data_IF_325920748888
#
_entry.id   IF_325920748888
#
_cell.length_a   1.000
_cell.length_b   1.000
_cell.length_c   1.000
_cell.angle_alpha   90.00
_cell.angle_beta   90.00
_cell.angle_gamma   90.00
#
_symmetry.space_group_name_H-M   'P 1'
#
loop_
_entity.id
_entity.type
_entity.pdbx_description
1 polymer ?
#
# COMPACT_ATOMS: atom_id res chain seq x y z
N UNK A 1 18.28 2.20 -12.05
CA UNK A 1 18.20 3.12 -11.50
C UNK A 1 16.82 4.34 -11.26
N UNK A 2 15.98 4.60 -12.21
CA UNK A 2 15.18 4.85 -11.92
C UNK A 2 13.77 4.40 -11.11
N UNK A 3 13.69 2.90 -11.80
CA UNK A 3 12.93 2.27 -10.70
C UNK A 3 12.59 1.90 -9.28
N UNK A 4 14.33 2.67 -9.09
CA UNK A 4 15.04 2.61 -7.02
C UNK A 4 14.99 3.58 -6.66
N UNK A 5 14.67 4.79 -7.50
CA UNK A 5 14.53 6.25 -7.14
C UNK A 5 12.75 6.32 -6.48
N UNK A 6 12.11 5.76 -7.87
CA UNK A 6 10.59 5.53 -7.61
C UNK A 6 10.05 4.26 -6.24
N UNK A 7 11.16 3.68 -6.23
CA UNK A 7 11.28 2.43 -4.68
C UNK A 7 11.15 3.21 -3.52
N UNK A 8 12.26 4.03 -3.78
CA UNK A 8 12.58 5.28 -2.38
C UNK A 8 11.19 6.00 -2.10
N UNK A 9 10.82 6.67 -3.27
CA UNK A 9 9.61 7.81 -3.09
C UNK A 9 8.37 7.11 -2.26
N UNK A 10 8.26 5.90 -2.94
CA UNK A 10 7.10 5.14 -2.69
C UNK A 10 6.95 3.63 -2.59
N UNK A 11 7.63 3.21 -1.29
CA UNK A 11 7.76 2.36 -0.76
C UNK A 11 7.15 0.96 -0.63
N UNK A 12 5.74 1.56 0.19
CA UNK A 12 4.95 0.64 0.13
C UNK A 12 3.43 0.80 -0.82
N UNK A 13 4.14 1.27 -2.18
CA UNK A 13 3.28 1.26 -3.81
C UNK A 13 1.60 2.25 -3.32
N UNK A 14 1.84 2.60 -2.28
CA UNK A 14 0.23 3.42 -2.19
C UNK A 14 0.19 4.09 -2.99
N UNK A 15 -1.24 4.76 -3.78
CA UNK A 15 -1.35 5.83 -4.35
C UNK A 15 -1.14 7.38 -3.37
N UNK A 16 -0.11 8.00 -4.04
CA UNK A 16 0.04 9.28 -3.52
C UNK A 16 -0.85 10.18 -3.34
N UNK A 17 -1.57 10.87 -2.24
CA UNK A 17 -2.67 11.21 -2.46
C UNK A 17 -4.13 10.75 -1.93
N UNK A 18 -3.86 8.87 -1.72
CA UNK A 18 -5.03 8.50 -1.36
C UNK A 18 -5.52 8.83 0.16
N UNK A 19 -6.99 8.96 0.60
CA UNK A 19 -7.16 9.83 1.80
C UNK A 19 -7.72 8.28 2.15
N UNK A 20 -6.74 8.40 3.38
CA UNK A 20 -7.07 6.25 3.83
C UNK A 20 -8.52 6.28 4.00
N UNK A 21 -8.84 4.72 3.69
CA UNK A 21 -10.25 4.17 3.65
C UNK A 21 -10.10 3.59 4.62
N UNK A 22 -10.10 4.18 5.99
CA UNK A 22 -10.62 3.70 7.70
C UNK A 22 -9.24 3.29 8.36
N UNK A 23 -9.03 4.70 9.27
CA UNK A 23 -8.77 4.96 10.55
C UNK A 23 -7.71 5.33 10.60
N UNK A 24 -8.60 7.14 11.60
CA UNK A 24 -7.76 7.72 11.80
C UNK A 24 -6.92 7.86 13.41
N UNK A 25 -6.98 6.83 14.06
CA UNK A 25 -6.73 6.62 15.66
C UNK A 25 -5.61 5.89 16.00
N UNK A 26 -4.57 5.19 15.32
CA UNK A 26 -3.86 4.28 15.36
C UNK A 26 -1.88 4.89 15.07
N UNK A 27 -2.35 6.01 13.59
CA UNK A 27 -1.39 6.70 13.65
C UNK A 27 -0.42 7.86 14.61
N UNK A 28 -1.17 8.34 15.95
CA UNK A 28 -0.75 9.46 16.83
C UNK A 28 0.54 9.24 17.44
N UNK A 29 1.33 7.76 17.69
CA UNK A 29 2.12 7.46 18.39
C UNK A 29 3.56 7.19 17.83
N UNK A 30 3.84 7.39 16.91
CA UNK A 30 5.04 7.07 15.22
C UNK A 30 5.58 7.97 14.71
N UNK A 31 4.95 9.05 14.72
CA UNK A 31 5.20 9.93 14.10
C UNK A 31 6.39 10.94 13.31
N UNK A 32 7.50 10.39 14.60
CA UNK A 32 8.43 11.71 13.87
C UNK A 32 9.79 10.69 13.15
N UNK A 33 9.82 9.35 14.17
CA UNK A 33 10.84 8.13 13.55
C UNK A 33 10.27 7.97 11.76
N UNK A 34 9.05 7.74 11.87
CA UNK A 34 8.36 7.50 10.18
C UNK A 34 8.83 9.45 9.15
N UNK A 35 8.87 10.15 9.95
CA UNK A 35 8.88 10.79 8.87
C UNK A 35 10.65 11.62 9.05
N UNK A 36 11.70 11.22 9.81
CA UNK A 36 12.75 11.07 9.14
C UNK A 36 13.44 9.90 8.50
N UNK A 37 12.71 8.41 8.54
CA UNK A 37 12.55 7.67 7.73
C UNK A 37 12.26 8.06 6.30
N UNK A 38 11.16 8.86 6.11
CA UNK A 38 10.61 9.22 4.93
C UNK A 38 11.86 10.53 3.99
N UNK A 39 12.36 11.57 5.01
CA UNK A 39 12.90 12.41 4.46
C UNK A 39 14.70 11.95 4.66
N UNK A 40 14.98 10.93 4.95
CA UNK A 40 15.85 10.10 4.29
C UNK A 40 16.16 9.47 3.23
N UNK A 41 15.23 9.05 3.13
CA UNK A 41 14.84 8.32 1.43
C UNK A 41 14.24 9.60 0.30
N UNK A 42 13.99 10.69 0.86
CA UNK A 42 13.19 11.49 -0.40
C UNK A 42 15.29 12.19 -0.36
N UNK A 43 16.08 12.47 0.24
CA UNK A 43 17.69 12.80 0.02
C UNK A 43 17.97 11.75 -0.68
N UNK A 44 18.03 10.33 0.09
CA UNK A 44 18.76 9.30 -0.91
C UNK A 44 18.06 9.23 -2.74
N UNK A 45 16.92 9.69 -2.53
CA UNK A 45 16.16 9.70 -4.26
C UNK A 45 17.20 10.52 -4.86
N UNK A 46 16.68 11.69 -4.55
CA UNK A 46 17.57 12.90 -5.17
C UNK A 46 18.79 12.78 -5.38
N UNK A 47 19.93 12.04 -4.68
CA UNK A 47 21.18 12.20 -4.37
C UNK A 47 21.03 10.53 -5.84
N UNK A 48 20.55 9.53 -6.23
CA UNK A 48 20.74 9.07 -7.10
C UNK A 48 19.83 9.78 -8.49
N UNK A 49 19.08 10.70 -8.28
CA UNK A 49 18.98 11.23 -9.83
C UNK A 49 20.18 12.36 -10.08
N UNK A 50 20.60 12.78 -9.26
CA UNK A 50 21.81 13.43 -9.43
C UNK A 50 22.46 12.80 -10.54
N UNK A 51 22.92 11.96 -9.85
CA UNK A 51 23.81 11.18 -10.77
C UNK A 51 23.51 10.40 -12.13
N UNK A 52 21.85 10.36 -12.24
CA UNK A 52 21.67 10.31 -13.74
C UNK A 52 21.96 11.23 -14.88
N UNK A 53 22.61 11.13 -15.88
CA UNK A 53 22.63 11.85 -16.99
C UNK A 53 22.13 11.16 -17.90
N UNK A 54 20.79 11.56 -18.09
CA UNK A 54 20.02 10.62 -19.25
C UNK A 54 20.71 11.67 -20.62
N UNK A 55 20.80 10.79 -21.72
CA UNK A 55 21.67 11.19 -23.08
C UNK A 55 20.46 11.35 -23.81
N UNK A 56 19.36 10.75 -23.84
CA UNK A 56 17.66 11.15 -24.29
C UNK A 56 16.80 12.30 -24.07
N UNK A 57 16.59 12.80 -24.83
CA UNK A 57 15.27 13.93 -24.55
C UNK A 57 14.08 13.02 -23.22
N UNK A 58 13.57 12.03 -23.89
CA UNK A 58 13.05 11.18 -23.36
C UNK A 58 13.31 10.89 -21.33
N UNK A 59 14.17 10.66 -21.42
CA UNK A 59 15.22 10.38 -20.31
C UNK A 59 15.62 11.36 -19.61
N UNK A 60 15.34 12.45 -20.26
CA UNK A 60 15.53 14.17 -19.59
C UNK A 60 14.42 14.15 -18.76
N UNK A 61 13.00 14.30 -19.57
CA UNK A 61 11.66 14.10 -19.21
C UNK A 61 11.36 13.59 -17.68
N UNK A 62 11.64 11.88 -17.92
CA UNK A 62 11.66 11.14 -16.90
C UNK A 62 12.51 11.33 -15.58
N UNK A 63 13.10 12.30 -16.03
CA UNK A 63 14.13 12.65 -14.49
C UNK A 63 13.78 13.61 -14.43
N UNK A 64 12.91 14.84 -15.15
CA UNK A 64 12.07 16.22 -14.82
C UNK A 64 10.85 15.83 -13.71
N UNK A 65 9.90 14.86 -13.90
CA UNK A 65 9.27 14.14 -13.62
C UNK A 65 9.60 13.42 -12.24
N UNK A 66 10.63 12.99 -12.07
CA UNK A 66 11.27 12.13 -10.86
C UNK A 66 11.39 13.10 -9.75
N UNK A 67 11.99 14.13 -10.10
CA UNK A 67 12.51 15.33 -9.31
C UNK A 67 11.40 16.40 -8.72
N UNK A 68 10.24 16.47 -9.44
CA UNK A 68 9.47 16.95 -9.10
C UNK A 68 7.97 16.02 -7.99
N UNK A 69 8.05 14.46 -8.14
CA UNK A 69 8.13 13.93 -7.26
C UNK A 69 8.19 13.73 -6.06
N UNK A 70 10.11 14.15 -6.32
CA UNK A 70 10.82 14.14 -4.70
C UNK A 70 10.13 15.51 -4.19
N UNK A 71 10.12 16.90 -5.28
CA UNK A 71 8.64 17.38 -4.26
C UNK A 71 7.70 17.16 -3.85
N UNK A 72 6.59 16.63 -4.25
CA UNK A 72 5.31 16.20 -3.70
C UNK A 72 6.07 15.51 -2.70
N UNK A 73 6.62 14.28 -3.00
CA UNK A 73 6.86 13.61 -1.25
C UNK A 73 7.56 14.20 -0.02
N UNK A 74 7.80 15.90 -0.20
CA UNK A 74 8.47 16.48 1.05
C UNK A 74 7.13 16.79 2.17
N UNK A 75 5.72 16.84 1.26
CA UNK A 75 4.43 17.10 1.87
C UNK A 75 4.39 18.83 2.28
N UNK A 76 5.62 19.49 2.25
CA UNK A 76 5.39 21.20 1.93
C UNK A 76 4.28 22.37 0.73
N UNK A 77 3.50 22.65 1.13
CA UNK A 77 2.56 23.32 0.47
C UNK A 77 3.52 23.92 -0.52
N UNK A 78 4.43 24.57 -0.64
CA UNK A 78 5.17 25.76 -1.32
C UNK A 78 5.96 24.67 -2.89
N UNK A 79 6.39 23.38 -1.60
CA UNK A 79 6.71 22.73 -2.88
C UNK A 79 5.94 22.01 -3.91
N UNK A 80 4.81 22.01 -3.36
CA UNK A 80 3.51 21.22 -4.04
C UNK A 80 3.33 21.92 -5.04
N UNK A 81 3.18 23.39 -4.95
CA UNK A 81 2.37 24.27 -6.21
C UNK A 81 3.54 24.28 -7.41
N UNK A 82 5.06 24.28 -6.97
CA UNK A 82 6.22 24.48 -7.68
C UNK A 82 6.37 23.29 -8.43
N UNK A 83 5.64 22.02 -7.75
CA UNK A 83 5.91 20.64 -8.48
C UNK A 83 4.80 20.76 -9.35
N UNK A 84 3.75 21.28 -9.52
CA UNK A 84 2.16 21.11 -9.70
C UNK A 84 2.20 22.08 -11.37
N UNK A 85 3.09 23.03 -10.65
CA UNK A 85 3.41 23.87 -11.70
C UNK A 85 4.40 23.33 -13.18
N UNK A 86 5.44 23.08 -13.00
CA UNK A 86 6.30 21.71 -13.37
C UNK A 86 5.47 20.85 -14.52
N UNK A 87 4.82 20.46 -13.68
CA UNK A 87 4.22 18.86 -14.69
C UNK A 87 3.03 19.94 -15.36
N UNK A 88 2.42 21.02 -15.14
CA UNK A 88 1.08 21.30 -16.19
C UNK A 88 2.09 21.91 -17.24
N UNK A 89 3.17 22.49 -16.69
CA UNK A 89 3.89 23.24 -18.04
C UNK A 89 4.43 21.71 -18.89
N UNK A 90 4.71 20.60 -18.90
CA UNK A 90 5.36 18.82 -19.00
C UNK A 90 3.87 18.81 -19.92
N UNK A 91 2.62 18.38 -19.23
CA UNK A 91 1.56 18.05 -19.96
C UNK A 91 1.27 19.24 -21.08
N UNK A 92 1.59 20.20 -20.77
CA UNK A 92 1.13 21.18 -21.67
C UNK A 92 1.70 21.29 -23.14
N UNK A 93 3.13 20.76 -23.28
CA UNK A 93 3.80 20.26 -24.05
C UNK A 93 3.64 19.01 -24.58
N UNK A 94 3.64 18.20 -23.91
CA UNK A 94 3.28 16.90 -24.21
C UNK A 94 1.66 16.58 -23.67
N UNK A 95 0.96 16.03 -24.49
CA UNK A 95 -0.26 16.18 -24.56
C UNK A 95 -0.72 14.43 -24.22
N UNK A 96 0.26 13.67 -24.84
CA UNK A 96 -0.37 12.52 -24.87
C UNK A 96 0.59 11.46 -23.78
N UNK A 97 1.24 12.68 -23.31
CA UNK A 97 2.27 11.89 -21.84
C UNK A 97 1.52 11.25 -20.78
N UNK A 98 1.00 10.08 -20.59
CA UNK A 98 0.02 9.52 -19.74
C UNK A 98 0.85 9.75 -18.21
N UNK A 99 2.60 9.24 -18.01
CA UNK A 99 2.99 9.48 -16.48
C UNK A 99 3.01 11.11 -16.39
N UNK A 100 3.25 11.89 -17.00
CA UNK A 100 2.94 13.62 -16.87
C UNK A 100 1.66 13.78 -16.32
N UNK A 101 0.39 13.51 -16.93
CA UNK A 101 -1.05 13.82 -16.88
C UNK A 101 -1.34 13.16 -15.57
N UNK A 102 -0.91 12.07 -15.03
CA UNK A 102 -0.77 11.10 -13.56
C UNK A 102 -0.19 11.86 -12.88
N UNK A 103 0.65 12.58 -12.82
CA UNK A 103 1.48 13.38 -12.03
C UNK A 103 1.21 14.81 -11.72
N UNK A 104 0.20 15.66 -12.73
CA UNK A 104 -0.72 16.51 -12.22
C UNK A 104 -1.69 16.80 -11.29
N UNK A 105 -2.98 15.12 -11.85
CA UNK A 105 -3.60 14.52 -10.71
C UNK A 105 -3.04 14.28 -9.61
N UNK A 106 -1.95 13.26 -9.34
CA UNK A 106 -1.45 13.46 -8.11
C UNK A 106 -1.18 14.60 -7.60
N UNK A 107 -0.80 15.71 -7.89
CA UNK A 107 0.03 16.79 -7.28
C UNK A 107 -1.60 17.53 -6.80
N UNK A 108 -2.59 17.75 -7.52
CA UNK A 108 -3.73 17.97 -7.24
C UNK A 108 -4.87 17.00 -5.94
N UNK A 109 -4.31 15.91 -6.40
CA UNK A 109 -4.91 15.02 -4.80
C UNK A 109 -4.24 15.76 -3.53
N UNK A 110 -2.86 15.87 -3.28
CA UNK A 110 -2.23 16.19 -2.20
C UNK A 110 -2.57 17.66 -2.15
N UNK A 111 -2.90 18.42 -2.73
CA UNK A 111 -3.41 19.86 -2.63
C UNK A 111 -5.12 19.64 -2.17
N UNK A 112 -5.34 18.77 -1.82
CA UNK A 112 -6.75 18.68 -1.95
C UNK A 112 -7.64 18.83 -2.60
N UNK A 113 -7.53 18.66 -4.06
CA UNK A 113 -8.18 19.55 -4.70
C UNK A 113 -8.89 18.07 -5.89
N UNK A 114 -9.85 17.90 -4.83
CA UNK A 114 -10.88 16.45 -5.66
C UNK A 114 -10.92 16.82 -7.52
N UNK A 115 -11.37 18.18 -7.23
CA UNK A 115 -11.99 18.12 -8.51
C UNK A 115 -11.41 18.25 -9.69
N UNK A 116 -10.53 19.01 -9.53
CA UNK A 116 -9.35 19.09 -10.61
C UNK A 116 -8.60 18.25 -10.67
N UNK A 117 -8.54 17.24 -9.74
CA UNK A 117 -7.73 15.77 -10.18
C UNK A 117 -9.02 14.76 -10.94
N UNK A 118 -9.75 15.02 -10.40
CA UNK A 118 -10.72 14.01 -11.44
C UNK A 118 -11.21 14.50 -12.69
N UNK A 119 -11.16 15.87 -13.05
CA UNK A 119 -11.16 16.43 -14.53
C UNK A 119 -9.86 16.16 -15.60
N UNK A 120 -8.69 16.06 -14.75
CA UNK A 120 -7.58 15.48 -15.39
C UNK A 120 -7.38 13.70 -15.78
N UNK A 121 -8.13 13.28 -14.57
CA UNK A 121 -7.98 11.74 -14.29
C UNK A 121 -9.16 11.07 -15.59
N UNK A 122 -10.09 11.79 -15.80
CA UNK A 122 -11.49 10.82 -16.42
C UNK A 122 -10.79 10.98 -17.92
N UNK A 123 -10.33 11.93 -18.81
CA UNK A 123 -9.74 11.30 -20.07
C UNK A 123 -8.36 10.60 -20.31
N UNK A 124 -7.76 10.75 -19.02
CA UNK A 124 -6.54 9.58 -19.14
C UNK A 124 -7.43 8.00 -19.43
N UNK A 125 -8.62 7.66 -18.09
CA UNK A 125 -8.58 6.60 -17.93
C UNK A 125 -9.13 5.91 -19.18
N UNK A 126 -9.95 6.68 -20.36
CA UNK A 126 -10.33 6.73 -21.51
C UNK A 126 -9.39 6.37 -22.42
N UNK A 127 -8.23 6.90 -22.50
CA UNK A 127 -6.94 6.59 -23.28
C UNK A 127 -6.82 5.08 -23.24
N UNK A 128 -5.77 4.61 -24.37
CA UNK A 128 -5.94 3.00 -25.58
C UNK A 128 -4.53 2.66 -24.58
N UNK A 129 -4.88 1.68 -23.67
CA UNK A 129 -4.07 0.76 -22.83
C UNK A 129 -2.70 0.88 -23.47
N UNK A 130 -0.96 1.12 -22.91
CA UNK A 130 -0.16 0.41 -23.30
C UNK A 130 0.46 -0.04 -22.42
N UNK A 131 1.78 -1.01 -22.91
CA UNK A 131 2.30 -1.68 -22.05
C UNK A 131 3.54 -1.21 -21.36
N UNK A 132 3.53 0.33 -21.94
CA UNK A 132 4.84 0.93 -21.38
C UNK A 132 4.27 1.69 -19.97
N UNK A 133 3.25 2.10 -20.17
CA UNK A 133 2.35 2.74 -19.33
C UNK A 133 1.71 2.47 -18.42
N UNK A 134 1.64 1.14 -17.89
CA UNK A 134 0.74 -0.02 -17.83
C UNK A 134 0.69 0.52 -15.98
N UNK A 135 1.97 0.79 -15.37
CA UNK A 135 1.55 1.03 -14.23
C UNK A 135 0.94 2.32 -13.92
N UNK A 136 1.20 3.34 -14.85
CA UNK A 136 0.61 4.57 -14.71
C UNK A 136 -0.82 4.67 -15.04
N UNK A 137 -1.29 3.77 -15.75
CA UNK A 137 -2.56 3.48 -15.90
C UNK A 137 -3.24 2.86 -14.82
N UNK A 138 -2.72 1.75 -13.81
CA UNK A 138 -3.04 1.55 -12.82
C UNK A 138 -3.19 2.31 -11.94
N UNK A 139 -2.40 3.07 -11.67
CA UNK A 139 -2.25 4.10 -10.48
C UNK A 139 -3.26 4.97 -10.67
N UNK A 140 -3.62 5.34 -11.77
CA UNK A 140 -4.55 6.33 -12.62
C UNK A 140 -5.96 6.08 -12.44
N UNK A 141 -6.12 4.83 -12.58
CA UNK A 141 -7.26 4.19 -12.42
C UNK A 141 -8.18 4.13 -10.85
N UNK A 142 -7.34 3.55 -9.81
CA UNK A 142 -6.97 3.37 -8.49
C UNK A 142 -7.16 4.95 -8.17
N UNK A 143 -6.70 5.72 -8.44
CA UNK A 143 -6.96 7.36 -8.18
C UNK A 143 -8.13 7.85 -8.37
N UNK A 144 -8.43 7.64 -9.15
CA UNK A 144 -10.45 7.90 -9.68
C UNK A 144 -11.10 7.37 -9.65
N UNK A 145 -11.01 6.03 -9.16
CA UNK A 145 -12.10 4.83 -8.27
C UNK A 145 -11.91 5.75 -7.02
N UNK A 146 -10.52 5.77 -5.93
CA UNK A 146 -10.81 6.48 -5.23
C UNK A 146 -11.41 7.65 -4.82
N UNK A 147 -11.63 8.78 -5.60
CA UNK A 147 -11.93 9.78 -5.52
C UNK A 147 -13.72 9.82 -5.86
N UNK A 148 -14.02 8.86 -6.84
CA UNK A 148 -15.14 8.06 -6.72
C UNK A 148 -16.16 7.37 -5.68
N UNK A 149 -15.26 6.84 -4.83
CA UNK A 149 -15.89 5.81 -3.67
C UNK A 149 -15.98 6.95 -2.65
N UNK A 150 -15.12 8.15 -2.69
CA UNK A 150 -15.40 9.18 -1.63
C UNK A 150 -16.90 10.25 -2.25
N UNK A 151 -16.77 10.35 -3.24
CA UNK A 151 -18.12 10.74 -4.06
C UNK A 151 -19.16 10.13 -3.80
N UNK A 152 -19.22 9.05 -3.17
CA UNK A 152 -20.68 8.03 -2.60
C UNK A 152 -20.75 7.37 -4.95
N UNK A 153 -20.17 7.50 -5.60
CA UNK A 153 -20.56 6.72 -6.56
C UNK A 153 -19.76 5.60 -7.12
N UNK A 154 -20.49 4.61 -5.98
CA UNK A 154 -19.81 3.81 -6.25
C UNK A 154 -19.28 2.37 -7.72
N UNK A 155 -20.95 2.54 -8.43
CA UNK A 155 -20.35 1.68 -9.57
C UNK A 155 -19.85 2.43 -10.80
N UNK A 156 -19.31 3.67 -10.92
CA UNK A 156 -18.36 4.26 -11.79
C UNK A 156 -16.87 3.89 -11.25
N UNK A 157 -16.79 3.78 -9.76
CA UNK A 157 -15.55 3.00 -9.40
C UNK A 157 -15.39 1.49 -9.20
N UNK A 158 -16.46 0.74 -9.32
CA UNK A 158 -16.47 -0.60 -9.67
C UNK A 158 -15.71 -0.62 -10.92
N UNK A 159 -16.41 0.24 -11.88
CA UNK A 159 -15.59 -0.41 -13.51
C UNK A 159 -14.81 0.07 -13.79
N UNK A 160 -14.06 1.14 -13.03
CA UNK A 160 -12.75 1.35 -13.10
C UNK A 160 -11.59 0.53 -12.29
N UNK A 161 -12.11 -0.44 -11.56
CA UNK A 161 -11.37 -1.34 -10.59
C UNK A 161 -11.68 -2.81 -10.80
N UNK A 162 -12.71 -3.15 -11.78
CA UNK A 162 -12.77 -4.37 -12.56
C UNK A 162 -11.92 -4.28 -14.33
N UNK A 163 -11.60 -2.94 -14.72
CA UNK A 163 -10.77 -2.51 -15.60
C UNK A 163 -9.30 -2.82 -15.16
N UNK A 164 -8.95 -1.97 -14.07
CA UNK A 164 -7.37 -2.30 -13.74
C UNK A 164 -7.19 -4.17 -13.03
N UNK A 165 -8.22 -4.73 -12.80
CA UNK A 165 -8.30 -6.18 -12.58
C UNK A 165 -8.03 -7.17 -13.93
N UNK A 166 -8.60 -6.53 -14.74
CA UNK A 166 -8.59 -7.23 -16.06
C UNK A 166 -7.21 -7.30 -16.83
N UNK A 167 -6.43 -5.89 -16.44
CA UNK A 167 -4.81 -5.94 -16.94
C UNK A 167 -3.89 -6.41 -15.55
N UNK A 168 -4.19 -6.14 -14.53
CA UNK A 168 -3.35 -6.64 -13.37
C UNK A 168 -4.28 -7.43 -12.05
N UNK A 169 -4.44 -8.32 -12.32
CA UNK A 169 -5.13 -9.31 -11.59
C UNK A 169 -4.51 -9.73 -9.93
N UNK A 170 -3.40 -8.92 -10.28
CA UNK A 170 -2.49 -9.41 -8.65
C UNK A 170 -2.26 -7.46 -8.18
N UNK A 171 -3.33 -6.71 -8.55
CA UNK A 171 -3.63 -5.16 -7.51
C UNK A 171 -4.34 -5.48 -6.18
N UNK A 172 -3.65 -5.61 -5.21
CA UNK A 172 -4.13 -5.87 -4.08
C UNK A 172 -4.95 -4.63 -3.97
N UNK A 173 -4.51 -3.45 -4.24
CA UNK A 173 -5.41 -2.24 -3.91
C UNK A 173 -6.97 -2.27 -4.82
N UNK A 174 -6.76 -2.44 -5.79
CA UNK A 174 -8.43 -2.33 -6.53
C UNK A 174 -8.86 -3.62 -5.83
N UNK A 175 -8.65 -4.95 -4.83
CA UNK A 175 -9.47 -5.64 -4.47
C UNK A 175 -9.78 -5.08 -2.82
N UNK A 176 -8.87 -4.00 -2.20
CA UNK A 176 -9.12 -3.49 -0.83
C UNK A 176 -10.00 -2.35 -1.46
N UNK A 177 -10.21 -1.87 -2.45
CA UNK A 177 -11.50 -0.82 -3.20
C UNK A 177 -12.88 -1.42 -2.69
N UNK A 178 -12.55 -2.69 -3.50
CA UNK A 178 -14.04 -3.16 -3.67
C UNK A 178 -14.61 -4.19 -2.41
N UNK A 179 -13.66 -4.29 -1.49
CA UNK A 179 -13.51 -5.31 -0.09
C UNK A 179 -14.62 -3.66 0.72
N UNK A 180 -13.98 -2.95 0.81
CA UNK A 180 -14.43 -1.53 1.52
C UNK A 180 -15.66 -1.27 0.52
N UNK A 181 -16.22 -1.37 -0.65
CA UNK A 181 -18.02 -0.65 -1.25
C UNK A 181 -18.48 -1.91 -0.74
N UNK A 182 -17.96 -2.79 -0.96
CA UNK A 182 -19.16 -4.65 -0.10
C UNK A 182 -19.33 -4.10 1.10
N UNK A 183 -18.41 -3.83 1.87
CA UNK A 183 -18.21 -3.69 2.97
C UNK A 183 -19.96 -2.14 3.62
N UNK A 184 -19.34 -1.27 2.67
CA UNK A 184 -20.28 -0.21 2.89
C UNK A 184 -21.79 -0.32 2.20
N UNK A 185 -22.06 -1.73 1.35
CA UNK A 185 -23.36 -2.51 1.42
C UNK A 185 -23.93 -3.21 2.43
N UNK A 186 -23.14 -3.71 3.09
CA UNK A 186 -23.47 -4.82 4.07
C UNK A 186 -23.29 -6.13 3.73
N UNK A 187 -22.81 -6.31 2.72
CA UNK A 187 -22.44 -7.46 2.11
C UNK A 187 -20.86 -8.28 2.70
N UNK A 188 -21.03 -8.49 3.97
CA UNK A 188 -19.90 -8.54 4.64
C UNK A 188 -18.75 -10.04 3.94
N UNK A 189 -19.65 -11.09 3.53
CA UNK A 189 -19.02 -11.84 2.70
C UNK A 189 -18.21 -11.84 1.18
N UNK A 190 -18.66 -11.02 0.41
CA UNK A 190 -18.45 -10.69 -0.57
C UNK A 190 -16.78 -9.68 -0.29
N UNK A 191 -17.38 -8.88 0.75
CA UNK A 191 -15.92 -8.22 1.57
C UNK A 191 -15.14 -8.67 2.00
N UNK A 192 -15.20 -9.55 2.85
CA UNK A 192 -14.13 -10.95 3.26
C UNK A 192 -13.76 -11.27 2.14
N UNK A 193 -14.12 -11.80 1.23
CA UNK A 193 -13.38 -12.53 -0.24
C UNK A 193 -12.34 -11.93 -1.16
N UNK A 194 -12.62 -10.23 -0.94
CA UNK A 194 -12.33 -9.36 -1.75
C UNK A 194 -11.10 -8.44 -1.12
N UNK A 195 -10.92 -8.45 0.26
CA UNK A 195 -9.89 -8.47 1.52
C UNK A 195 -9.20 -9.64 1.49
N UNK A 196 -9.68 -10.64 1.52
CA UNK A 196 -8.58 -12.21 1.42
C UNK A 196 -7.93 -12.33 -0.21
N UNK A 197 -8.37 -11.63 -0.92
CA UNK A 197 -7.30 -11.74 -2.21
C UNK A 197 -6.87 -10.39 -2.04
N UNK A 198 -6.54 -9.19 -1.78
CA UNK A 198 -6.03 -7.99 -1.12
C UNK A 198 -4.94 -8.99 -0.21
N UNK A 199 -5.27 -9.54 0.58
CA UNK A 199 -4.75 -9.86 1.81
C UNK A 199 -3.31 -11.09 0.90
N UNK A 200 -4.07 -11.64 0.36
CA UNK A 200 -2.92 -12.72 -0.82
C UNK A 200 -1.94 -12.18 -1.55
N UNK A 201 -2.50 -10.90 -2.46
CA UNK A 201 -1.77 -10.76 -3.06
C UNK A 201 -1.14 -9.33 -2.51
N UNK A 202 -1.47 -8.80 -1.71
CA UNK A 202 -0.25 -7.76 -0.25
C UNK A 202 0.60 -8.51 0.16
N UNK A 203 0.80 -9.57 0.00
CA UNK A 203 2.07 -10.40 0.78
C UNK A 203 1.75 -10.28 2.40
N UNK A 204 0.56 -10.40 3.02
CA UNK A 204 0.26 -10.47 4.51
C UNK A 204 0.91 -9.20 5.04
N UNK A 205 1.27 -8.48 4.00
CA UNK A 205 2.25 -6.85 4.94
C UNK A 205 1.11 -5.56 5.46
N UNK A 206 0.22 -5.79 5.18
CA UNK A 206 -0.58 -4.66 5.81
C UNK A 206 -1.26 -4.91 6.98
N UNK A 207 -1.16 -4.83 7.79
CA UNK A 207 -1.78 -5.12 9.05
C UNK A 207 -3.39 -4.60 9.16
N UNK A 208 -3.77 -3.19 8.66
CA UNK A 208 -4.68 -2.91 8.09
C UNK A 208 -5.97 -3.82 7.48
N UNK A 209 -5.36 -4.34 6.91
CA UNK A 209 -6.24 -5.23 5.64
C UNK A 209 -6.22 -6.17 6.08
N UNK A 210 -5.80 -7.31 7.33
CA UNK A 210 -5.42 -8.17 8.31
C UNK A 210 -6.97 -8.18 9.02
N UNK A 211 -6.56 -6.43 9.28
CA UNK A 211 -7.99 -6.13 10.65
C UNK A 211 -9.24 -6.05 10.04
N UNK A 212 -9.17 -5.68 8.90
CA UNK A 212 -10.62 -5.45 7.99
C UNK A 212 -11.03 -6.67 7.29
N UNK A 213 -10.40 -7.55 7.00
CA UNK A 213 -10.03 -9.02 6.79
C UNK A 213 -11.23 -10.01 7.90
N UNK A 214 -10.26 -9.72 9.47
CA UNK A 214 -10.78 -10.53 10.60
C UNK A 214 -11.94 -9.92 10.83
N UNK A 215 -12.20 -8.66 10.76
CA UNK A 215 -13.62 -7.71 11.20
C UNK A 215 -15.13 -8.01 10.11
N UNK A 216 -14.62 -8.59 9.09
CA UNK A 216 -15.54 -8.94 7.73
C UNK A 216 -15.89 -10.16 8.60
N UNK A 217 -14.84 -11.26 8.63
CA UNK A 217 -14.93 -12.61 8.81
C UNK A 217 -15.81 -12.70 10.06
N UNK A 218 -16.41 -11.74 11.52
CA UNK A 218 -16.66 -11.79 12.85
C UNK A 218 -18.12 -11.26 12.16
N UNK A 219 -18.45 -10.61 11.10
CA UNK A 219 -19.77 -9.69 11.02
C UNK A 219 -20.15 -10.83 10.41
N UNK A 220 -19.23 -11.79 8.81
CA UNK A 220 -20.55 -12.71 8.34
C UNK A 220 -20.15 -14.03 9.28
N UNK A 221 -20.03 -13.95 10.27
CA UNK A 221 -20.49 -15.60 11.16
C UNK A 221 -19.78 -16.47 10.76
N UNK A 222 -18.27 -16.30 10.15
CA UNK A 222 -17.50 -17.38 9.65
C UNK A 222 -15.96 -17.36 10.69
N UNK A 223 -16.11 -17.59 12.28
CA UNK A 223 -15.84 -17.73 13.25
C UNK A 223 -13.99 -18.67 12.65
N UNK A 224 -14.15 -19.59 11.78
CA UNK A 224 -13.28 -20.21 12.07
C UNK A 224 -12.20 -19.76 10.87
N UNK A 225 -12.26 -19.15 9.92
CA UNK A 225 -11.53 -18.24 8.98
C UNK A 225 -10.77 -17.49 9.76
N UNK A 226 -11.64 -16.40 10.46
CA UNK A 226 -10.83 -15.11 11.50
C UNK A 226 -9.82 -15.43 12.56
N UNK A 227 -10.22 -16.47 12.66
CA UNK A 227 -9.37 -17.04 14.13
C UNK A 227 -7.54 -17.48 12.95
N UNK A 228 -7.84 -17.84 11.80
CA UNK A 228 -6.74 -18.32 10.95
C UNK A 228 -5.71 -17.20 10.38
N UNK A 229 -6.34 -16.25 10.45
CA UNK A 229 -5.65 -15.08 9.58
C UNK A 229 -4.85 -14.33 10.43
N UNK A 230 -4.62 -14.46 11.99
CA UNK A 230 -4.07 -13.61 13.05
C UNK A 230 -3.08 -14.97 13.65
N UNK A 231 -3.17 -16.04 12.99
CA UNK A 231 -2.28 -17.02 13.32
C UNK A 231 -1.12 -17.51 12.38
N UNK A 232 0.04 -17.79 13.17
CA UNK A 232 1.08 -18.60 12.18
C UNK A 232 2.39 -18.98 12.93
N UNK A 233 2.83 -19.46 12.12
CA UNK A 233 4.15 -20.79 12.36
C UNK A 233 4.72 -19.58 12.83
N UNK A 234 5.99 -20.18 14.03
CA UNK A 234 7.20 -19.11 13.94
C UNK A 234 8.12 -19.70 14.96
N UNK A 235 9.32 -19.88 14.42
CA UNK A 235 10.48 -20.58 14.98
C UNK A 235 10.74 -19.79 16.27
N UNK A 236 11.09 -20.30 17.16
CA UNK A 236 11.27 -19.78 18.54
C UNK A 236 12.86 -20.38 18.82
N UNK A 237 13.53 -19.62 19.33
CA UNK A 237 15.47 -19.63 19.71
C UNK A 237 14.91 -20.04 21.39
N UNK A 238 15.43 -20.82 21.83
CA UNK A 238 15.22 -21.18 23.12
C UNK A 238 16.89 -20.17 23.95
N UNK A 239 16.30 -19.36 24.69
CA UNK A 239 17.59 -18.78 25.54
C UNK A 239 18.33 -19.16 26.28
N UNK A 240 18.10 -20.60 26.44
CA UNK A 240 19.30 -21.70 27.41
C UNK A 240 20.07 -22.57 26.46
N UNK A 241 19.39 -23.25 25.63
CA UNK A 241 20.68 -24.27 24.53
C UNK A 241 20.57 -23.53 23.31
N UNK A 242 20.11 -22.78 22.85
CA UNK A 242 19.69 -21.77 21.56
C UNK A 242 19.24 -22.90 20.18
N UNK A 243 18.63 -24.18 20.80
CA UNK A 243 17.86 -24.92 19.60
C UNK A 243 16.88 -23.98 19.03
N UNK A 244 16.31 -24.08 17.95
CA UNK A 244 14.90 -23.51 17.41
C UNK A 244 14.07 -24.32 17.42
N UNK A 245 12.61 -23.79 18.12
CA UNK A 245 12.00 -25.17 17.77
C UNK A 245 10.70 -24.41 17.11
N UNK A 246 9.96 -24.72 16.42
CA UNK A 246 8.98 -24.33 15.48
C UNK A 246 7.17 -24.66 16.45
N UNK A 247 6.62 -22.77 16.76
CA UNK A 247 5.80 -22.66 17.82
C UNK A 247 4.95 -21.91 17.00
N UNK A 248 3.39 -22.61 16.89
CA UNK A 248 2.13 -22.09 16.72
C UNK A 248 1.61 -20.90 17.64
N UNK A 249 1.64 -19.37 16.89
CA UNK A 249 1.61 -18.01 17.70
C UNK A 249 0.14 -18.09 18.75
N UNK A 250 -1.08 -19.69 18.49
CA UNK A 250 -1.99 -19.56 19.13
C UNK A 250 -2.11 -21.08 19.99
N UNK A 251 -0.53 -21.30 20.45
CA UNK A 251 -0.32 -22.55 20.87
C UNK A 251 -1.69 -22.52 22.49
N UNK A 252 -2.17 -23.40 22.80
CA UNK A 252 -3.17 -23.61 23.22
C UNK A 252 -2.80 -24.41 24.96
N UNK A 253 -1.56 -25.02 24.72
CA UNK A 253 -0.51 -26.00 25.53
C UNK A 253 0.81 -25.32 25.85
N UNK A 254 1.28 -25.00 26.87
CA UNK A 254 2.60 -25.05 27.03
C UNK A 254 3.33 -25.50 26.06
N UNK A 255 4.22 -24.63 25.36
CA UNK A 255 5.28 -25.24 24.87
C UNK A 255 6.73 -25.26 25.24
N UNK A 256 7.32 -26.41 25.32
CA UNK A 256 8.58 -26.73 25.70
C UNK A 256 9.87 -26.79 24.73
N UNK A 257 10.93 -26.37 25.26
CA UNK A 257 12.18 -26.58 24.10
C UNK A 257 12.75 -27.89 24.34
N UNK A 258 12.54 -28.26 22.99
CA UNK A 258 12.96 -30.19 22.82
C UNK A 258 14.90 -30.35 23.08
N UNK A 259 15.34 -29.32 23.05
CA UNK A 259 16.72 -29.70 23.72
C UNK A 259 16.78 -29.49 25.32
N UNK A 260 16.51 -28.66 26.35
CA UNK A 260 16.41 -28.33 27.33
C UNK A 260 15.33 -28.34 28.23
N UNK A 261 14.04 -28.55 28.08
CA UNK A 261 12.48 -28.81 28.57
C UNK A 261 12.18 -26.83 29.27
N UNK A 262 12.89 -25.83 28.76
CA UNK A 262 12.66 -24.71 29.17
C UNK A 262 11.41 -24.06 28.38
N UNK A 263 10.51 -23.92 29.59
CA UNK A 263 9.53 -23.26 28.71
C UNK A 263 9.47 -21.91 27.93
N UNK A 264 9.17 -22.36 26.20
CA UNK A 264 9.19 -21.47 25.38
C UNK A 264 8.34 -20.44 25.28
N UNK A 265 6.63 -20.64 25.59
CA UNK A 265 5.57 -20.20 25.48
C UNK A 265 4.50 -20.52 26.31
N UNK A 266 3.34 -19.40 26.50
CA UNK A 266 2.37 -20.00 27.29
C UNK A 266 1.33 -19.85 27.15
N UNK A 267 0.17 -20.67 26.77
CA UNK A 267 -1.71 -20.10 26.37
C UNK A 267 -1.62 -18.76 27.03
N UNK A 268 -2.45 -17.92 26.26
CA UNK A 268 -3.52 -17.03 27.10
C UNK A 268 -4.76 -16.98 26.32
N UNK A 269 -5.27 -17.76 26.05
CA UNK A 269 -6.98 -17.34 25.36
C UNK A 269 -6.77 -16.72 23.94
N UNK A 270 -5.23 -16.50 23.41
CA UNK A 270 -5.42 -15.23 22.45
C UNK A 270 -3.93 -16.01 22.01
N UNK A 271 -3.16 -14.73 21.66
CA UNK A 271 -1.25 -14.73 21.11
C UNK A 271 -0.77 -15.46 22.28
N UNK A 272 0.01 -16.82 22.12
CA UNK A 272 0.62 -17.37 23.13
C UNK A 272 1.71 -16.56 23.49
N UNK A 273 2.02 -16.07 24.92
CA UNK A 273 3.23 -15.25 25.70
C UNK A 273 4.62 -16.06 25.22
N UNK A 274 5.27 -16.03 25.02
CA UNK A 274 6.45 -16.07 24.69
C UNK A 274 7.59 -15.62 26.05
N UNK A 275 8.41 -16.80 26.76
CA UNK A 275 9.25 -16.48 27.64
C UNK A 275 10.16 -15.63 27.47
N UNK A 276 10.35 -14.59 28.37
CA UNK A 276 11.86 -13.73 28.52
C UNK A 276 13.16 -14.22 28.02
N UNK A 277 13.76 -13.49 27.27
CA UNK A 277 14.97 -14.00 26.61
C UNK A 277 14.58 -15.21 25.18
N UNK A 278 13.31 -15.20 24.89
CA UNK A 278 13.10 -16.16 23.60
C UNK A 278 13.18 -15.16 22.79
N UNK A 279 13.45 -15.16 21.54
CA UNK A 279 13.80 -14.85 20.29
C UNK A 279 12.92 -15.37 19.24
N UNK A 280 12.21 -15.24 18.52
CA UNK A 280 11.15 -15.68 17.67
C UNK A 280 11.70 -14.91 16.02
N UNK A 281 11.10 -15.63 14.70
CA UNK A 281 11.12 -15.47 13.07
C UNK A 281 9.61 -15.94 12.90
N UNK A 282 8.78 -15.23 12.66
CA UNK A 282 7.18 -15.47 11.94
C UNK A 282 8.31 -16.13 10.72
N UNK A 283 7.69 -18.12 10.04
CA UNK A 283 7.92 -18.39 8.96
C UNK A 283 7.16 -18.21 7.96
N UNK A 284 7.45 -17.57 6.83
CA UNK A 284 7.09 -17.04 5.43
C UNK A 284 6.53 -18.34 4.72
N UNK A 285 5.27 -18.73 4.14
CA UNK A 285 5.02 -19.82 3.86
C UNK A 285 5.91 -19.65 2.13
#
# INVERSE_FOLDING_TARGET
MYNMAEIYLNPDYDPMGEQMVGNLDSEMKNSTKKQEVQLLAIRTARKLLKELKPKTPCGHLQLRILENYCLLATKKKANMEIALKDFMEIAKKEKDNVPALLAVATAHMMLKDHLRARNQLKPLAQMKWSLVDADEFEKSWLLLADIYIHSGRYDLARDLLKRCLKHNKSCSKAYEYLGYMMEKDGKFNDAAQNYELAWKYGIQTSPSIGYKLALNYLKAKRHDNAIHLNSYFMDVKCPGCYKITTVFSHAQTVVLCVGCSTVLCQPKGGKARLTEGCSFRRKQH
#
